data_IF_109312819510
#
_entry.id   IF_109312819510
#
_cell.length_a   1.000
_cell.length_b   1.000
_cell.length_c   1.000
_cell.angle_alpha   90.00
_cell.angle_beta   90.00
_cell.angle_gamma   90.00
#
_symmetry.space_group_name_H-M   'P 1'
#
loop_
_entity.id
_entity.type
_entity.pdbx_description
1 polymer ?
#
# COMPACT_ATOMS: atom_id res chain seq x y z
N UNK A 1 -9.75 0.36 11.05
CA UNK A 1 -8.91 1.20 9.89
C UNK A 1 -7.65 0.55 9.61
N UNK A 2 -7.12 0.18 8.54
CA UNK A 2 -5.81 -0.60 8.37
C UNK A 2 -4.69 0.37 8.24
N UNK A 3 -4.12 1.19 9.17
CA UNK A 3 -3.17 2.10 9.61
C UNK A 3 -1.90 1.46 7.94
N UNK A 4 -1.59 0.25 7.47
CA UNK A 4 -0.50 0.60 7.20
C UNK A 4 -1.18 0.33 5.53
N UNK A 5 -2.62 0.22 5.01
CA UNK A 5 -3.23 0.20 4.04
C UNK A 5 -3.36 1.60 3.92
N UNK A 6 -3.34 2.84 5.01
CA UNK A 6 -2.98 4.34 4.60
C UNK A 6 -1.96 5.25 3.89
N UNK A 7 -0.66 3.83 3.40
CA UNK A 7 0.61 4.77 3.29
C UNK A 7 0.72 3.87 1.85
N UNK A 8 -0.21 3.60 0.95
CA UNK A 8 -0.39 3.00 -0.27
C UNK A 8 0.68 2.36 -0.55
N UNK A 9 1.59 1.70 -1.40
CA UNK A 9 2.69 0.99 -1.48
C UNK A 9 4.11 1.00 -0.72
N UNK A 10 4.24 2.48 0.20
CA UNK A 10 5.53 2.64 1.24
C UNK A 10 5.70 1.36 2.13
N UNK A 11 4.36 0.52 2.22
CA UNK A 11 3.98 -0.53 3.34
C UNK A 11 4.52 -1.53 2.76
N UNK A 12 4.42 -1.81 1.15
CA UNK A 12 3.92 -3.18 0.44
C UNK A 12 4.69 -4.25 1.43
N UNK A 13 5.96 -4.36 1.56
CA UNK A 13 6.48 -5.28 1.97
C UNK A 13 5.85 -5.87 3.12
N UNK A 14 5.96 -4.96 4.28
CA UNK A 14 4.83 -5.32 5.48
C UNK A 14 3.64 -5.61 5.49
N UNK A 15 2.83 -5.19 4.18
CA UNK A 15 1.65 -6.01 4.19
C UNK A 15 1.21 -7.24 3.06
N UNK A 16 2.52 -7.53 2.42
CA UNK A 16 2.67 -8.76 1.96
C UNK A 16 3.15 -9.96 3.23
N UNK A 17 3.85 -9.39 3.88
CA UNK A 17 4.68 -10.02 4.97
C UNK A 17 3.35 -10.70 6.15
N UNK A 18 2.60 -9.89 6.48
CA UNK A 18 1.29 -9.91 7.35
C UNK A 18 0.56 -10.88 6.32
N UNK A 19 -0.03 -10.42 4.84
CA UNK A 19 -0.75 -11.44 4.30
C UNK A 19 -0.46 -12.72 4.55
N UNK A 20 1.28 -13.23 3.98
CA UNK A 20 2.01 -14.59 4.15
C UNK A 20 1.48 -15.22 5.65
N UNK A 21 1.50 -14.21 6.50
CA UNK A 21 1.61 -15.25 8.05
C UNK A 21 0.15 -15.50 8.19
N UNK A 22 -0.64 -14.75 7.87
CA UNK A 22 -1.86 -15.03 8.04
C UNK A 22 -2.21 -16.33 7.22
N UNK A 23 -1.90 -15.69 6.23
CA UNK A 23 -2.26 -17.61 5.33
C UNK A 23 -1.31 -19.00 5.73
N UNK A 24 -0.41 -18.54 6.12
CA UNK A 24 0.52 -19.79 6.50
C UNK A 24 -0.22 -20.22 7.95
N UNK A 25 -0.65 -19.00 8.57
CA UNK A 25 -1.32 -20.00 9.98
C UNK A 25 -2.60 -20.51 9.63
N UNK A 26 -2.83 -20.27 8.60
CA UNK A 26 -4.22 -20.91 8.43
C UNK A 26 -3.84 -22.25 7.64
N UNK A 27 -3.01 -22.28 6.98
CA UNK A 27 -2.15 -23.86 6.41
C UNK A 27 -1.61 -24.54 7.71
N UNK A 28 -1.09 -23.58 8.37
CA UNK A 28 -0.74 -24.14 9.69
C UNK A 28 -2.15 -25.82 10.16
N UNK A 29 -3.01 -24.97 10.52
CA UNK A 29 -3.98 -25.31 11.36
C UNK A 29 -4.82 -26.24 10.08
N UNK A 30 -4.58 -26.34 8.99
CA UNK A 30 -4.89 -27.83 8.18
C UNK A 30 -3.81 -29.01 8.17
N UNK A 31 -2.81 -28.44 8.50
CA UNK A 31 -1.68 -30.11 8.21
C UNK A 31 -1.69 -30.08 9.49
N UNK A 32 -2.03 -29.32 10.73
CA UNK A 32 -2.32 -30.38 12.25
C UNK A 32 -3.36 -30.91 12.03
N UNK A 33 -5.09 -30.11 11.62
CA UNK A 33 -5.83 -31.24 11.72
C UNK A 33 -5.85 -32.66 10.38
N UNK A 34 -4.51 -32.61 10.05
CA UNK A 34 -4.19 -34.04 8.84
C UNK A 34 -3.27 -34.88 9.69
N UNK A 35 -2.82 -34.64 11.23
CA UNK A 35 -1.63 -34.46 11.65
C UNK A 35 -0.32 -34.80 11.23
N UNK A 36 -0.07 -34.14 10.12
CA UNK A 36 1.39 -33.77 9.58
C UNK A 36 1.91 -33.25 10.28
N UNK A 37 3.67 -33.58 10.57
CA UNK A 37 3.97 -33.24 10.90
C UNK A 37 5.39 -31.77 10.69
N UNK A 38 4.56 -31.31 10.40
CA UNK A 38 5.31 -29.93 9.47
C UNK A 38 4.94 -28.76 9.42
N UNK A 39 5.95 -27.30 9.68
CA UNK A 39 5.04 -26.21 9.74
C UNK A 39 5.52 -25.91 8.13
N UNK A 40 4.44 -24.90 7.78
CA UNK A 40 4.48 -24.35 6.24
C UNK A 40 5.49 -23.82 5.56
N UNK A 41 6.55 -23.11 6.75
CA UNK A 41 7.86 -22.51 6.24
C UNK A 41 8.89 -23.86 6.32
N UNK A 42 8.60 -25.02 6.42
CA UNK A 42 9.25 -26.20 5.94
C UNK A 42 8.69 -26.71 4.76
N UNK A 43 7.88 -26.73 4.80
CA UNK A 43 7.35 -27.43 3.30
C UNK A 43 8.46 -26.97 1.88
N UNK A 44 8.53 -25.67 1.63
CA UNK A 44 9.40 -24.85 0.84
C UNK A 44 10.53 -25.75 0.52
N UNK A 45 11.04 -26.20 2.17
CA UNK A 45 12.70 -26.34 2.32
C UNK A 45 12.45 -27.88 2.08
N UNK A 46 11.33 -28.73 1.77
CA UNK A 46 11.32 -30.28 1.76
C UNK A 46 11.04 -30.44 0.31
N UNK A 47 10.50 -29.16 0.02
CA UNK A 47 10.30 -29.49 -2.02
C UNK A 47 11.75 -29.65 -2.29
N UNK A 48 11.98 -27.64 -2.39
CA UNK A 48 13.11 -27.48 -2.76
C UNK A 48 14.74 -28.91 -2.86
N UNK A 49 14.46 -29.38 -1.67
CA UNK A 49 15.53 -30.41 -1.64
C UNK A 49 15.47 -31.58 -2.43
N UNK A 50 13.65 -32.62 -2.38
CA UNK A 50 13.28 -33.21 -3.60
C UNK A 50 14.24 -32.69 -5.04
N UNK A 51 13.92 -32.08 -4.77
CA UNK A 51 13.48 -31.23 -6.66
C UNK A 51 15.42 -31.13 -6.95
N UNK A 52 16.19 -30.70 -6.06
CA UNK A 52 17.72 -30.30 -6.07
C UNK A 52 18.57 -31.09 -5.69
N UNK A 53 18.13 -32.09 -4.53
CA UNK A 53 18.54 -32.89 -3.87
C UNK A 53 19.89 -33.83 -4.46
N UNK A 54 20.99 -33.96 -3.64
CA UNK A 54 21.66 -33.60 -2.36
C UNK A 54 22.06 -32.54 -3.04
N UNK A 55 21.84 -31.51 -1.72
CA UNK A 55 21.95 -29.82 -2.34
C UNK A 55 23.10 -29.54 -0.73
N UNK A 56 23.87 -28.21 -1.02
CA UNK A 56 24.37 -27.83 0.34
C UNK A 56 23.31 -26.53 0.91
N UNK A 57 23.74 -26.60 2.22
CA UNK A 57 22.58 -25.54 3.11
C UNK A 57 22.83 -24.00 2.20
N UNK A 58 23.96 -23.64 1.48
CA UNK A 58 23.99 -22.19 1.02
C UNK A 58 23.53 -21.91 -0.24
N UNK A 59 23.15 -23.30 -1.14
CA UNK A 59 22.67 -23.14 -2.47
C UNK A 59 21.09 -23.28 -1.83
N UNK A 60 20.79 -24.09 -0.73
CA UNK A 60 19.32 -24.13 -0.81
C UNK A 60 18.43 -22.76 0.31
N UNK A 61 19.32 -22.48 0.81
CA UNK A 61 19.24 -20.46 1.14
C UNK A 61 19.44 -19.93 0.12
N UNK A 62 19.80 -19.91 -0.77
CA UNK A 62 19.90 -18.86 -2.19
C UNK A 62 19.11 -19.52 -3.33
N UNK A 63 18.26 -20.32 -3.62
CA UNK A 63 17.36 -20.70 -4.27
C UNK A 63 15.71 -19.84 -3.78
N UNK A 64 15.73 -20.45 -2.07
CA UNK A 64 14.50 -19.95 -1.48
C UNK A 64 14.47 -18.59 -1.13
N UNK A 65 16.04 -17.98 -1.58
CA UNK A 65 16.06 -16.35 -1.19
C UNK A 65 15.59 -15.93 0.74
N UNK A 66 16.30 -17.00 1.57
CA UNK A 66 16.21 -16.82 2.29
C UNK A 66 17.56 -16.80 3.03
N UNK A 67 17.70 -16.05 4.37
CA UNK A 67 18.80 -16.24 5.42
C UNK A 67 19.47 -17.02 5.54
N UNK A 68 20.50 -17.40 5.26
CA UNK A 68 20.77 -19.13 5.82
C UNK A 68 20.56 -19.20 7.07
N UNK A 69 20.81 -18.18 8.29
CA UNK A 69 20.11 -18.70 10.00
C UNK A 69 18.98 -19.45 9.95
N UNK A 70 17.88 -18.32 9.09
CA UNK A 70 17.25 -18.99 9.26
C UNK A 70 16.22 -20.05 8.61
N UNK A 71 17.23 -20.39 7.39
CA UNK A 71 17.32 -21.98 6.78
C UNK A 71 17.82 -23.20 7.66
N UNK A 72 18.95 -22.49 8.62
CA UNK A 72 19.52 -23.48 9.28
C UNK A 72 18.69 -23.74 10.24
N UNK A 73 18.12 -23.20 11.28
CA UNK A 73 16.99 -23.73 12.43
C UNK A 73 16.38 -24.39 11.95
N UNK A 74 15.64 -24.17 10.48
CA UNK A 74 14.63 -25.03 10.22
C UNK A 74 14.72 -26.48 10.17
N UNK A 75 15.97 -26.48 9.24
CA UNK A 75 16.21 -27.82 9.02
C UNK A 75 16.94 -28.71 10.20
N UNK A 76 17.41 -27.71 11.06
CA UNK A 76 17.76 -28.44 12.42
C UNK A 76 16.29 -29.74 12.78
N UNK A 77 15.21 -28.70 13.00
CA UNK A 77 14.07 -29.28 13.54
C UNK A 77 13.77 -30.83 12.06
N UNK A 78 13.91 -30.19 10.99
CA UNK A 78 13.14 -31.57 10.03
C UNK A 78 14.44 -32.78 10.10
N UNK A 79 15.84 -32.36 10.56
CA UNK A 79 16.89 -33.48 10.26
C UNK A 79 16.70 -34.39 12.61
N UNK A 80 16.37 -33.43 13.12
CA UNK A 80 15.64 -33.92 14.40
C UNK A 80 14.41 -34.79 14.24
N UNK A 81 13.31 -34.49 13.34
CA UNK A 81 12.31 -35.48 13.04
C UNK A 81 12.77 -36.08 12.06
N UNK A 82 13.92 -36.55 11.45
CA UNK A 82 14.16 -37.58 10.81
C UNK A 82 13.93 -37.95 9.24
N UNK A 83 13.40 -36.60 8.66
CA UNK A 83 12.87 -36.16 7.29
C UNK A 83 13.77 -35.57 6.49
N UNK A 84 14.72 -34.82 6.84
CA UNK A 84 16.13 -34.27 6.05
C UNK A 84 17.18 -35.29 6.46
N UNK A 85 18.09 -35.81 5.93
CA UNK A 85 19.48 -36.15 6.55
C UNK A 85 20.82 -35.06 5.67
N UNK A 86 21.82 -35.49 6.66
CA UNK A 86 22.80 -35.00 5.76
C UNK A 86 23.75 -36.15 5.05
N UNK A 87 24.43 -36.10 4.33
CA UNK A 87 25.25 -36.64 3.73
C UNK A 87 26.36 -36.13 3.31
N UNK A 88 27.63 -37.09 3.39
CA UNK A 88 29.08 -36.76 2.51
C UNK A 88 28.93 -36.68 1.37
N UNK A 89 29.83 -35.50 0.69
CA UNK A 89 29.66 -35.31 -0.64
C UNK A 89 30.73 -36.43 -1.01
N UNK A 90 30.84 -36.99 -2.28
CA UNK A 90 31.65 -38.02 -3.07
C UNK A 90 32.81 -36.94 -3.46
N UNK A 91 34.06 -37.26 -2.55
CA UNK A 91 35.12 -36.43 -3.21
C UNK A 91 35.01 -35.30 -2.11
N UNK A 92 35.04 -34.44 -2.10
CA UNK A 92 35.39 -33.43 -0.68
C UNK A 92 34.30 -33.53 0.43
N UNK A 93 34.85 -34.41 1.16
CA UNK A 93 34.22 -34.57 2.58
C UNK A 93 34.08 -33.25 3.69
N UNK A 94 34.59 -32.16 3.19
CA UNK A 94 34.22 -30.90 3.67
C UNK A 94 32.87 -30.16 3.25
N UNK A 95 32.11 -31.03 2.29
CA UNK A 95 30.97 -30.51 2.12
C UNK A 95 29.64 -31.23 2.15
N UNK A 96 28.90 -30.87 3.57
CA UNK A 96 27.71 -31.67 3.90
C UNK A 96 26.48 -31.08 3.16
N UNK A 97 26.08 -32.10 2.29
CA UNK A 97 24.37 -32.13 1.38
C UNK A 97 23.39 -32.40 1.63
N UNK A 98 22.20 -32.10 2.45
CA UNK A 98 20.72 -32.50 2.26
C UNK A 98 20.34 -33.11 1.17
N UNK A 99 19.73 -33.96 1.84
CA UNK A 99 18.96 -35.30 1.12
C UNK A 99 17.77 -35.58 2.09
N UNK A 100 16.41 -35.63 1.07
CA UNK A 100 15.32 -36.15 1.88
C UNK A 100 15.41 -38.18 2.56
N UNK A 101 14.83 -38.11 3.77
CA UNK A 101 15.11 -39.66 4.06
C UNK A 101 13.95 -40.21 3.65
N UNK A 102 13.58 -41.60 3.24
CA UNK A 102 12.64 -42.50 3.00
C UNK A 102 11.42 -41.70 4.29
N UNK A 103 11.42 -41.17 5.24
CA UNK A 103 10.65 -40.73 5.85
C UNK A 103 10.00 -39.15 5.69
N UNK A 104 11.13 -38.92 4.93
CA UNK A 104 10.50 -37.26 4.41
C UNK A 104 10.23 -37.41 2.79
N UNK A 105 10.55 -38.26 1.87
CA UNK A 105 9.71 -38.72 0.88
C UNK A 105 8.50 -39.22 1.02
N UNK A 106 8.10 -39.93 1.83
CA UNK A 106 6.70 -40.27 2.59
C UNK A 106 5.61 -39.30 3.38
N UNK A 107 6.59 -38.00 3.48
CA UNK A 107 5.54 -36.93 4.35
C UNK A 107 5.74 -36.16 2.98
N UNK A 108 6.38 -36.15 2.35
CA UNK A 108 6.07 -35.21 0.83
C UNK A 108 4.92 -35.60 0.17
N UNK A 109 5.21 -37.08 -0.01
CA UNK A 109 3.52 -37.39 -0.65
C UNK A 109 2.54 -37.17 0.08
N UNK A 110 2.11 -37.34 1.81
CA UNK A 110 1.54 -37.14 2.25
C UNK A 110 0.98 -35.78 2.17
N UNK A 111 1.93 -34.62 1.76
CA UNK A 111 1.47 -33.06 1.50
C UNK A 111 0.96 -32.84 0.43
N UNK A 112 1.55 -33.74 -0.68
CA UNK A 112 1.31 -33.36 -1.49
C UNK A 112 -0.11 -34.05 -2.14
N UNK A 113 -0.53 -34.98 -1.47
CA UNK A 113 -2.16 -35.66 -1.93
C UNK A 113 -2.98 -35.48 -0.88
N UNK A 114 -2.69 -34.80 0.55
CA UNK A 114 -3.41 -34.49 1.47
C UNK A 114 -3.50 -33.24 2.09
N UNK A 115 -2.21 -32.28 2.11
CA UNK A 115 -2.67 -31.08 2.47
C UNK A 115 -2.87 -30.09 1.43
N UNK A 116 -2.24 -29.96 -0.07
CA UNK A 116 -2.27 -28.92 -1.16
C UNK A 116 -3.43 -29.11 -1.56
N UNK A 117 -4.13 -30.26 -2.12
CA UNK A 117 -5.15 -30.05 -2.52
C UNK A 117 -6.22 -29.46 -1.56
N UNK A 118 -6.31 -29.18 -0.47
CA UNK A 118 -6.82 -28.38 0.21
C UNK A 118 -6.87 -26.95 0.28
N UNK A 119 -5.64 -26.62 0.50
CA UNK A 119 -5.26 -25.79 0.26
C UNK A 119 -4.67 -24.52 -0.85
N UNK A 120 -4.74 -25.22 -2.13
CA UNK A 120 -4.84 -24.43 -3.64
C UNK A 120 -6.29 -24.11 -3.78
N UNK A 121 -7.05 -24.67 -4.06
CA UNK A 121 -8.73 -23.99 -4.44
C UNK A 121 -9.13 -22.76 -3.12
N UNK A 122 -8.83 -22.62 -2.17
CA UNK A 122 -8.87 -21.50 -0.76
C UNK A 122 -7.85 -20.62 -1.08
N UNK A 123 -6.65 -20.87 -1.48
CA UNK A 123 -5.73 -20.20 -2.02
C UNK A 123 -5.95 -19.02 -3.54
N UNK A 124 -6.65 -20.01 -4.56
CA UNK A 124 -7.24 -19.48 -5.74
C UNK A 124 -8.30 -18.81 -5.70
N UNK A 125 -9.19 -18.85 -4.73
CA UNK A 125 -10.25 -17.85 -4.10
C UNK A 125 -10.26 -17.14 -3.91
N UNK A 126 -9.33 -16.52 -3.55
CA UNK A 126 -8.25 -14.67 -2.88
C UNK A 126 -7.99 -14.59 -3.44
N UNK A 127 -7.70 -14.59 -4.70
CA UNK A 127 -7.25 -14.11 -6.14
C UNK A 127 -8.21 -14.48 -7.50
N UNK A 128 -9.09 -15.06 -7.24
CA UNK A 128 -10.05 -14.86 -8.44
C UNK A 128 -10.72 -13.89 -8.52
N UNK A 129 -11.21 -13.42 -9.80
CA UNK A 129 -11.81 -11.85 -10.12
C UNK A 129 -11.08 -10.58 -9.63
N UNK A 130 -9.71 -11.31 -9.40
CA UNK A 130 -8.87 -9.72 -9.36
C UNK A 130 -8.45 -9.14 -11.04
N UNK A 131 -8.42 -8.32 -11.17
CA UNK A 131 -7.91 -7.72 -12.42
C UNK A 131 -6.98 -8.19 -13.08
N UNK A 132 -6.38 -8.64 -14.73
CA UNK A 132 -5.42 -9.12 -14.81
C UNK A 132 -4.61 -10.15 -13.84
N UNK A 133 -3.59 -11.39 -14.42
CA UNK A 133 -3.18 -12.56 -13.61
C UNK A 133 -1.89 -11.95 -12.64
N UNK A 134 -2.94 -11.98 -11.14
CA UNK A 134 -2.30 -11.98 -10.27
C UNK A 134 -1.11 -12.66 -9.91
N UNK A 135 -0.47 -13.93 -10.29
CA UNK A 135 0.79 -14.57 -9.95
C UNK A 135 1.32 -13.93 -10.89
N UNK A 136 1.46 -13.53 -12.17
CA UNK A 136 1.80 -12.99 -13.12
C UNK A 136 2.67 -11.71 -12.74
N UNK A 137 1.63 -10.67 -12.32
CA UNK A 137 2.12 -10.25 -11.35
C UNK A 137 3.11 -9.63 -10.16
N UNK A 138 2.64 -10.57 -9.00
CA UNK A 138 3.55 -10.99 -8.43
C UNK A 138 4.81 -11.13 -8.78
N UNK A 139 5.01 -12.13 -10.29
CA UNK A 139 6.18 -12.70 -10.79
C UNK A 139 7.26 -11.59 -11.22
N UNK A 140 6.37 -10.80 -11.79
CA UNK A 140 6.98 -9.42 -12.43
C UNK A 140 7.62 -8.42 -11.22
N UNK A 141 6.77 -8.03 -9.89
CA UNK A 141 7.67 -7.55 -9.14
C UNK A 141 8.84 -7.92 -8.27
N UNK A 142 8.67 -9.42 -8.30
CA UNK A 142 10.00 -10.20 -7.47
C UNK A 142 11.00 -10.11 -8.61
N UNK A 143 10.88 -10.49 -9.98
CA UNK A 143 11.50 -9.92 -11.19
C UNK A 143 12.89 -8.51 -10.92
N UNK A 144 11.54 -7.61 -10.89
CA UNK A 144 11.85 -6.11 -11.17
C UNK A 144 13.14 -6.00 -9.28
N UNK A 145 12.43 -6.46 -8.19
CA UNK A 145 13.27 -6.49 -7.23
C UNK A 145 14.63 -7.10 -7.45
N UNK A 146 14.24 -8.06 -8.01
CA UNK A 146 16.18 -9.13 -8.46
C UNK A 146 16.72 -7.98 -8.83
N UNK A 147 16.30 -7.34 -10.20
CA UNK A 147 17.08 -6.28 -10.85
C UNK A 147 17.54 -5.50 -10.10
N UNK A 148 17.04 -4.77 -9.54
CA UNK A 148 17.62 -3.69 -8.31
C UNK A 148 16.82 -3.56 -7.47
N UNK A 149 17.48 -3.56 -6.31
CA UNK A 149 16.76 -3.47 -4.75
C UNK A 149 16.19 -2.02 -4.57
N UNK A 150 15.38 -2.68 -3.28
CA UNK A 150 14.70 -0.87 -3.10
C UNK A 150 15.95 0.14 -2.74
N UNK A 151 16.61 -0.45 -2.14
CA UNK A 151 17.90 0.51 -2.01
C UNK A 151 18.78 1.57 -2.70
N UNK A 152 18.78 0.58 -4.18
CA UNK A 152 19.54 0.81 -5.25
C UNK A 152 18.48 2.32 -5.73
N UNK A 153 17.53 1.62 -5.27
CA UNK A 153 16.22 2.54 -6.21
C UNK A 153 16.11 4.05 -5.20
N UNK A 154 16.01 3.84 -4.07
CA UNK A 154 16.17 5.07 -3.45
C UNK A 154 17.61 5.92 -3.33
N UNK A 155 18.81 5.13 -3.23
CA UNK A 155 19.70 5.97 -3.83
C UNK A 155 19.52 6.73 -5.25
N UNK A 156 19.32 6.39 -6.17
CA UNK A 156 19.20 6.35 -7.69
C UNK A 156 18.05 7.72 -7.52
N UNK A 157 16.87 7.63 -6.88
CA UNK A 157 15.72 8.53 -6.71
C UNK A 157 16.68 9.97 -5.84
N UNK A 158 17.09 9.66 -5.10
CA UNK A 158 17.87 11.13 -4.40
C UNK A 158 16.80 11.79 -3.20
N UNK A 159 17.35 12.58 -2.27
CA UNK A 159 16.61 12.86 -1.58
C UNK A 159 14.84 13.56 -2.32
N UNK A 160 13.89 13.75 -1.48
CA UNK A 160 12.40 14.17 -1.79
C UNK A 160 12.84 15.67 -2.23
N UNK A 161 12.19 15.64 -3.26
CA UNK A 161 11.79 17.39 -3.60
C UNK A 161 10.86 17.93 -2.23
N UNK A 162 9.82 16.97 -1.92
CA UNK A 162 8.25 17.30 -1.25
C UNK A 162 7.81 16.27 -0.65
N UNK A 163 7.26 16.62 0.09
CA UNK A 163 6.37 15.33 1.12
C UNK A 163 5.17 15.77 1.56
N UNK A 164 4.59 14.53 2.22
CA UNK A 164 3.11 15.07 2.64
C UNK A 164 3.30 15.10 4.02
N UNK A 165 2.36 15.53 4.96
CA UNK A 165 2.36 15.94 6.20
C UNK A 165 0.91 15.81 6.35
N UNK A 166 0.60 14.94 7.56
CA UNK A 166 -0.67 14.89 8.37
C UNK A 166 -0.90 16.22 9.03
N UNK A 167 -2.25 17.00 9.19
CA UNK A 167 -2.51 17.83 9.94
C UNK A 167 -2.25 17.38 11.82
N UNK A 168 -1.47 18.41 11.99
CA UNK A 168 -0.93 18.75 13.38
C UNK A 168 -1.42 20.09 13.85
N UNK A 169 -1.51 20.66 15.14
CA UNK A 169 -2.05 21.60 15.85
C UNK A 169 -1.08 23.12 15.43
N UNK A 170 0.61 22.59 14.97
CA UNK A 170 1.42 23.41 14.50
C UNK A 170 0.77 23.81 13.30
N UNK A 171 0.55 23.13 12.79
CA UNK A 171 -0.15 23.67 11.04
C UNK A 171 -1.55 23.84 10.75
N UNK A 172 -2.10 24.18 12.06
CA UNK A 172 -3.27 25.33 11.96
C UNK A 172 -3.36 26.30 11.06
N UNK A 173 -2.29 27.13 11.66
CA UNK A 173 -1.80 28.63 11.04
C UNK A 173 -1.41 28.69 9.35
N UNK A 174 -1.03 27.73 8.98
CA UNK A 174 -0.39 27.28 7.79
C UNK A 174 -1.69 27.20 6.69
N UNK A 175 -2.61 26.10 7.30
CA UNK A 175 -3.79 25.79 7.19
C UNK A 175 -4.38 27.20 6.45
N UNK A 176 -4.54 27.87 7.67
CA UNK A 176 -5.51 28.91 7.45
C UNK A 176 -4.85 30.44 6.30
N UNK A 177 -3.57 30.67 6.60
CA UNK A 177 -2.66 31.34 5.63
C UNK A 177 -2.25 30.82 4.21
N UNK A 178 -2.68 29.54 3.98
CA UNK A 178 -2.40 29.14 2.83
C UNK A 178 -3.83 29.27 1.74
N UNK A 179 -4.92 28.94 2.20
CA UNK A 179 -6.19 29.14 2.10
C UNK A 179 -7.04 30.52 1.93
N UNK A 180 -6.68 31.39 2.91
CA UNK A 180 -6.89 32.86 2.94
C UNK A 180 -5.89 33.55 1.65
N UNK A 181 -4.94 33.48 1.47
CA UNK A 181 -4.24 34.02 0.44
C UNK A 181 -4.67 33.49 -1.08
N UNK A 182 -5.31 32.14 -1.13
CA UNK A 182 -5.62 31.72 -2.24
C UNK A 182 -6.67 32.15 -2.96
N UNK A 183 -8.03 32.55 -1.73
CA UNK A 183 -9.30 32.80 -1.60
C UNK A 183 -9.45 34.22 -2.15
N UNK A 184 -8.40 35.15 -1.51
CA UNK A 184 -8.33 36.54 -1.45
C UNK A 184 -7.96 36.93 -2.88
N UNK A 185 -7.29 36.05 -3.56
CA UNK A 185 -6.57 36.73 -4.49
C UNK A 185 -7.50 36.52 -5.68
N UNK A 186 -8.47 35.47 -5.90
CA UNK A 186 -9.59 35.15 -6.86
C UNK A 186 -10.91 36.07 -6.26
N UNK A 187 -10.98 35.94 -4.94
CA UNK A 187 -12.98 35.43 -4.90
C UNK A 187 -12.99 36.02 -3.27
N UNK A 188 -13.89 36.80 -2.77
CA UNK A 188 -13.69 36.83 -1.44
C UNK A 188 -14.36 35.64 -0.37
N UNK A 189 -13.48 35.89 1.38
CA UNK A 189 -13.68 34.92 1.87
C UNK A 189 -15.64 34.82 2.58
N UNK A 190 -15.64 33.70 2.24
CA UNK A 190 -17.37 33.45 2.91
C UNK A 190 -17.14 33.38 4.02
N UNK A 191 -18.30 32.85 4.94
CA UNK A 191 -18.66 32.97 6.58
C UNK A 191 -18.38 31.33 6.54
N UNK A 192 -18.32 30.69 5.51
CA UNK A 192 -18.07 29.21 5.38
C UNK A 192 -16.89 28.68 5.64
N UNK A 193 -16.05 29.59 4.97
CA UNK A 193 -14.56 29.59 4.54
C UNK A 193 -13.88 30.45 5.85
N UNK A 194 -14.26 31.48 6.53
CA UNK A 194 -13.52 31.88 7.88
C UNK A 194 -13.73 30.43 9.08
N UNK A 195 -15.01 29.85 9.30
CA UNK A 195 -15.44 28.89 10.10
C UNK A 195 -14.64 27.81 9.79
N UNK A 196 -14.28 26.97 8.70
CA UNK A 196 -13.09 25.87 8.17
C UNK A 196 -11.78 26.06 8.77
N UNK A 197 -11.35 27.46 8.34
CA UNK A 197 -9.90 28.19 8.50
C UNK A 197 -9.48 28.60 10.13
N UNK A 198 -10.65 28.73 10.91
CA UNK A 198 -10.35 29.11 11.82
C UNK A 198 -10.41 27.51 13.02
N UNK A 199 -11.50 27.18 12.24
CA UNK A 199 -11.70 25.35 13.01
C UNK A 199 -11.04 23.95 12.39
N UNK A 200 -10.57 24.16 11.88
CA UNK A 200 -10.27 22.99 10.90
C UNK A 200 -10.54 21.49 11.89
N UNK A 201 -9.80 21.53 13.05
CA UNK A 201 -9.86 20.28 13.82
C UNK A 201 -11.61 19.97 14.26
N UNK A 202 -12.24 20.96 14.92
CA UNK A 202 -13.83 20.67 15.13
C UNK A 202 -14.58 20.63 13.80
N UNK A 203 -14.02 20.90 12.87
CA UNK A 203 -15.14 20.90 11.88
C UNK A 203 -14.94 20.14 10.33
N UNK A 204 -13.29 19.54 10.52
CA UNK A 204 -12.93 18.04 9.66
C UNK A 204 -12.62 17.22 10.11
N UNK A 205 -11.18 17.29 11.08
CA UNK A 205 -11.05 16.17 11.48
C UNK A 205 -11.93 15.19 12.91
N UNK A 206 -12.05 15.78 13.65
CA UNK A 206 -13.11 15.43 14.66
C UNK A 206 -14.52 14.59 13.80
N UNK A 207 -15.05 14.98 12.51
CA UNK A 207 -16.08 14.51 11.79
C UNK A 207 -15.47 13.34 10.90
N UNK A 208 -13.99 12.91 10.87
CA UNK A 208 -13.21 11.59 10.64
C UNK A 208 -12.48 11.72 9.11
N UNK A 209 -12.83 13.52 9.11
CA UNK A 209 -12.33 14.18 7.49
C UNK A 209 -10.75 14.47 7.99
N UNK A 210 -9.92 14.33 7.06
CA UNK A 210 -8.35 14.55 6.84
C UNK A 210 -8.08 15.76 6.30
N UNK A 211 -7.01 16.49 6.55
CA UNK A 211 -6.51 17.85 6.33
C UNK A 211 -5.17 17.19 5.77
N UNK A 212 -3.56 17.33 4.78
CA UNK A 212 -3.08 17.45 4.34
C UNK A 212 -2.36 18.26 3.98
N UNK A 213 -0.99 18.55 4.04
CA UNK A 213 0.09 19.44 3.61
C UNK A 213 1.20 19.10 2.89
N UNK A 214 1.52 20.01 1.94
CA UNK A 214 2.57 19.92 1.09
C UNK A 214 3.52 20.65 1.63
N UNK A 215 4.38 19.74 2.01
CA UNK A 215 6.26 20.77 2.12
C UNK A 215 7.33 20.20 1.60
N UNK A 216 7.97 21.36 1.39
CA UNK A 216 9.16 21.17 0.39
C UNK A 216 10.70 21.78 1.31
N UNK A 217 11.70 21.05 1.39
CA UNK A 217 13.02 21.38 2.09
C UNK A 217 13.01 22.73 1.68
N UNK A 218 12.99 23.62 0.81
CA UNK A 218 13.36 25.25 1.13
C UNK A 218 12.63 25.90 1.30
N UNK A 219 11.12 25.77 1.20
CA UNK A 219 10.23 26.75 1.64
C UNK A 219 9.26 26.57 2.39
N UNK A 220 9.24 25.24 3.35
CA UNK A 220 8.30 24.80 4.17
C UNK A 220 6.64 24.13 3.78
N UNK A 221 6.04 24.63 4.45
CA UNK A 221 4.76 24.30 4.15
C UNK A 221 3.80 25.18 3.11
N UNK A 222 3.52 24.39 1.60
CA UNK A 222 3.29 25.59 0.79
C UNK A 222 2.09 25.34 -0.11
N UNK A 223 1.34 24.11 0.16
CA UNK A 223 -0.06 23.70 0.03
C UNK A 223 -0.86 23.01 1.09
N UNK A 224 -2.10 23.05 1.01
CA UNK A 224 -2.77 22.48 1.86
C UNK A 224 -4.08 21.80 1.33
N UNK A 225 -4.17 20.51 1.56
CA UNK A 225 -5.97 20.30 0.59
C UNK A 225 -6.89 19.36 1.93
N UNK A 226 -8.42 19.06 2.19
CA UNK A 226 -8.74 19.04 3.23
C UNK A 226 -9.86 17.77 2.31
N UNK A 227 -10.25 16.88 3.14
CA UNK A 227 -11.01 16.04 3.36
C UNK A 227 -12.30 15.90 3.88
N UNK A 228 -13.65 15.96 3.51
CA UNK A 228 -14.93 16.78 4.54
C UNK A 228 -15.40 15.81 4.46
N UNK A 229 -16.29 15.14 5.22
CA UNK A 229 -17.69 14.09 5.29
C UNK A 229 -18.25 15.05 5.46
N UNK A 230 -19.34 14.53 4.46
CA UNK A 230 -20.46 14.89 3.88
C UNK A 230 -21.84 13.86 4.42
N UNK A 231 -23.20 14.57 3.78
CA UNK A 231 -24.44 13.87 4.25
C UNK A 231 -23.89 12.42 2.89
N UNK A 232 -24.83 11.86 3.68
CA UNK A 232 -25.01 10.21 2.56
C UNK A 232 -23.50 9.71 2.11
N UNK A 233 -22.55 9.88 3.04
CA UNK A 233 -21.23 8.94 2.92
C UNK A 233 -20.51 9.80 1.76
N UNK A 234 -20.74 11.04 1.01
CA UNK A 234 -19.94 11.60 0.37
C UNK A 234 -18.98 12.36 1.06
N UNK A 235 -17.91 12.58 0.51
CA UNK A 235 -16.85 13.36 1.06
C UNK A 235 -16.49 14.34 0.22
N UNK A 236 -16.73 15.68 0.76
CA UNK A 236 -16.29 16.74 0.19
C UNK A 236 -14.40 17.06 0.20
N UNK A 237 -13.91 16.98 -1.15
CA UNK A 237 -12.33 17.74 -1.78
C UNK A 237 -12.41 19.14 -1.26
N UNK A 238 -12.10 19.98 -0.70
CA UNK A 238 -12.04 21.18 -0.07
C UNK A 238 -10.62 21.61 -0.02
N UNK A 239 -10.49 23.23 0.31
CA UNK A 239 -9.41 23.85 0.94
C UNK A 239 -7.98 23.40 0.65
N UNK A 240 -8.29 23.22 -0.85
CA UNK A 240 -6.91 22.80 -1.68
C UNK A 240 -6.49 24.23 -2.74
N UNK A 241 -5.29 24.52 -1.65
CA UNK A 241 -4.55 25.91 -1.70
C UNK A 241 -3.21 26.01 -2.16
N UNK A 242 -2.61 26.17 -2.37
CA UNK A 242 -0.83 26.26 -2.95
C UNK A 242 -0.91 27.71 -2.93
N UNK A 243 0.47 28.63 -2.35
CA UNK A 243 1.30 29.47 -2.10
C UNK A 243 2.06 30.40 -3.34
N UNK A 244 1.45 31.06 -3.86
CA UNK A 244 2.22 31.82 -5.08
C UNK A 244 3.54 31.30 -5.23
N UNK A 245 4.79 31.73 -3.85
CA UNK A 245 5.91 31.18 -3.95
C UNK A 245 6.19 29.93 -4.59
N UNK A 246 5.07 28.52 -4.76
CA UNK A 246 5.29 26.98 -4.78
C UNK A 246 4.42 26.85 -6.13
N UNK A 247 4.14 28.06 -6.88
CA UNK A 247 3.51 27.95 -8.23
C UNK A 247 4.49 27.54 -9.07
N UNK A 248 3.99 26.10 -10.00
CA UNK A 248 4.81 25.53 -11.16
C UNK A 248 5.96 24.36 -10.43
N UNK A 249 5.95 24.47 -9.18
CA UNK A 249 6.30 23.00 -8.66
C UNK A 249 5.38 21.96 -8.08
N UNK A 250 4.43 21.94 -9.16
CA UNK A 250 3.69 20.57 -9.00
C UNK A 250 2.52 20.29 -7.74
N UNK A 251 2.74 20.94 -6.88
CA UNK A 251 2.54 20.86 -5.63
C UNK A 251 0.78 20.53 -5.32
N UNK A 252 -0.02 21.06 -6.03
CA UNK A 252 -1.64 20.66 -6.18
C UNK A 252 -1.75 19.49 -6.93
N UNK A 253 -0.87 18.96 -8.08
CA UNK A 253 -0.80 17.66 -8.68
C UNK A 253 -0.47 16.62 -6.75
N UNK A 254 0.52 16.85 -6.89
CA UNK A 254 1.42 16.22 -5.61
C UNK A 254 -0.01 15.87 -4.40
N UNK A 255 -0.20 16.94 -3.81
CA UNK A 255 -1.56 17.24 -3.34
C UNK A 255 -3.04 16.60 -3.54
N UNK A 256 -3.30 16.63 -4.50
CA UNK A 256 -4.42 15.64 -5.36
C UNK A 256 -4.30 14.23 -5.03
N UNK A 257 -2.91 14.07 -5.85
CA UNK A 257 -2.98 12.59 -5.71
C UNK A 257 -2.81 11.86 -4.26
N UNK A 258 -1.91 12.32 -3.42
CA UNK A 258 -1.65 12.18 -2.14
C UNK A 258 -2.99 12.23 -1.13
N UNK A 259 -3.83 13.41 -1.26
CA UNK A 259 -5.29 12.98 -0.70
C UNK A 259 -6.11 12.13 -1.13
N UNK A 260 -6.24 11.94 -2.63
CA UNK A 260 -6.99 10.84 -3.03
C UNK A 260 -6.21 9.57 -2.64
N UNK A 261 -5.20 9.03 -3.02
CA UNK A 261 -4.46 8.12 -2.09
C UNK A 261 -5.10 7.75 -0.82
N UNK A 262 -5.13 8.86 -0.01
CA UNK A 262 -5.87 9.18 0.96
C UNK A 262 -7.06 8.54 1.62
N UNK A 263 -7.84 9.34 0.75
CA UNK A 263 -9.77 9.06 0.74
C UNK A 263 -9.94 7.52 0.24
N UNK A 264 -8.91 6.92 -0.56
CA UNK A 264 -8.94 5.55 -0.84
C UNK A 264 -8.52 4.56 -0.17
N UNK A 265 -7.88 4.87 0.93
CA UNK A 265 -7.45 4.07 2.13
C UNK A 265 -8.03 4.06 3.38
N UNK A 266 -9.09 5.03 2.94
CA UNK A 266 -10.21 5.69 4.65
C UNK A 266 -10.89 4.95 4.34
N UNK A 267 -11.64 4.52 2.98
CA UNK A 267 -13.08 3.80 2.29
C UNK A 267 -13.95 4.84 1.94
N UNK A 268 -13.17 6.01 1.52
CA UNK A 268 -14.39 7.65 0.97
C UNK A 268 -14.11 7.38 -0.40
N UNK A 269 -14.84 6.17 -0.87
CA UNK A 269 -15.36 5.83 -2.22
C UNK A 269 -15.87 7.28 -3.01
N UNK A 270 -16.91 8.08 -2.30
CA UNK A 270 -17.59 9.04 -2.83
C UNK A 270 -17.05 10.45 -2.80
N UNK A 271 -15.90 10.55 -3.59
CA UNK A 271 -15.33 12.10 -3.22
C UNK A 271 -15.87 12.84 -4.62
N UNK A 272 -16.12 13.90 -4.23
CA UNK A 272 -16.66 15.06 -4.96
C UNK A 272 -15.66 16.40 -4.41
N UNK A 273 -16.00 17.53 -5.54
CA UNK A 273 -15.14 18.34 -5.04
C UNK A 273 -16.01 19.64 -6.08
N UNK A 274 -16.27 21.23 -5.39
CA UNK A 274 -16.78 22.24 -5.74
C UNK A 274 -16.03 23.28 -6.26
N UNK A 275 -16.35 23.86 -7.35
CA UNK A 275 -15.23 24.96 -8.10
C UNK A 275 -15.96 25.77 -9.02
N UNK A 276 -15.09 26.87 -9.70
CA UNK A 276 -15.28 27.82 -10.52
C UNK A 276 -14.81 27.72 -11.57
N UNK A 277 -15.58 28.10 -12.87
CA UNK A 277 -14.81 28.51 -14.12
C UNK A 277 -13.69 28.96 -13.83
N UNK A 278 -13.70 30.23 -13.82
CA UNK A 278 -12.45 30.97 -13.19
C UNK A 278 -11.12 29.89 -13.03
N UNK A 279 -11.32 29.15 -12.32
CA UNK A 279 -10.68 28.35 -12.37
C UNK A 279 -9.43 26.83 -12.93
N UNK A 280 -9.82 27.32 -14.13
CA UNK A 280 -9.46 26.85 -15.32
C UNK A 280 -8.35 25.65 -15.33
N UNK A 281 -7.22 25.88 -14.59
CA UNK A 281 -5.97 25.86 -14.54
C UNK A 281 -6.49 24.32 -13.70
N UNK A 282 -7.34 24.39 -12.52
CA UNK A 282 -7.29 22.95 -11.26
C UNK A 282 -8.58 22.65 -12.08
N UNK A 283 -9.22 22.59 -12.92
CA UNK A 283 -10.42 22.19 -13.37
C UNK A 283 -9.57 21.21 -14.33
N UNK A 284 -8.37 21.84 -15.30
CA UNK A 284 -7.96 20.43 -16.04
C UNK A 284 -7.33 19.70 -15.14
N UNK A 285 -6.44 20.09 -13.96
CA UNK A 285 -5.91 19.05 -13.12
C UNK A 285 -6.79 17.89 -12.34
N UNK A 286 -7.77 18.23 -11.92
CA UNK A 286 -9.18 17.58 -11.12
C UNK A 286 -9.49 16.49 -12.60
N UNK A 287 -9.78 16.51 -13.61
CA UNK A 287 -9.80 15.96 -14.92
C UNK A 287 -8.69 15.08 -14.94
N UNK A 288 -7.38 15.33 -15.04
CA UNK A 288 -6.53 14.99 -15.62
C UNK A 288 -6.08 13.53 -14.51
N UNK A 289 -6.55 13.88 -13.38
CA UNK A 289 -6.65 12.73 -12.16
C UNK A 289 -7.94 12.36 -11.78
N UNK A 290 -8.88 11.75 -12.90
CA UNK A 290 -10.35 11.09 -12.66
C UNK A 290 -11.43 11.97 -12.25
N UNK A 291 -11.36 13.32 -11.85
CA UNK A 291 -12.77 14.19 -12.08
C UNK A 291 -13.67 14.32 -13.12
N UNK A 292 -14.73 14.18 -13.06
CA UNK A 292 -15.93 14.34 -14.16
C UNK A 292 -16.68 15.34 -13.68
N UNK A 293 -17.14 16.20 -14.50
CA UNK A 293 -18.54 17.04 -14.41
C UNK A 293 -19.37 16.85 -13.66
N UNK A 294 -20.41 16.18 -12.76
CA UNK A 294 -21.46 15.95 -12.41
C UNK A 294 -22.34 17.29 -11.80
N UNK A 295 -23.75 17.17 -12.79
CA UNK A 295 -24.75 17.82 -12.78
C UNK A 295 -25.37 17.53 -11.22
N UNK A 296 -25.59 16.09 -10.90
CA UNK A 296 -26.12 16.07 -9.55
C UNK A 296 -25.52 16.34 -8.57
N UNK A 297 -23.97 16.04 -8.22
CA UNK A 297 -23.40 17.14 -7.31
C UNK A 297 -23.46 18.33 -7.26
N UNK A 298 -23.35 18.79 -8.73
CA UNK A 298 -24.28 20.77 -8.32
C UNK A 298 -25.48 20.68 -7.45
N UNK A 299 -26.30 19.72 -8.14
CA UNK A 299 -28.26 19.97 -7.81
C UNK A 299 -27.82 19.55 -6.30
N UNK A 300 -26.91 19.01 -5.68
CA UNK A 300 -26.87 18.52 -4.43
C UNK A 300 -26.19 19.26 -2.94
N UNK A 301 -24.94 19.58 -3.80
CA UNK A 301 -24.13 20.31 -3.22
C UNK A 301 -23.44 21.52 -3.29
N UNK A 302 -24.13 22.06 -4.50
CA UNK A 302 -23.76 23.28 -5.43
C UNK A 302 -23.45 24.77 -4.56
N UNK A 303 -24.96 24.63 -3.65
CA UNK A 303 -25.84 26.00 -3.22
C UNK A 303 -24.67 26.02 -1.98
N UNK A 304 -23.74 25.50 -1.26
CA UNK A 304 -22.63 25.76 -0.66
C UNK A 304 -21.60 26.70 0.17
N UNK A 305 -21.68 26.99 -1.66
CA UNK A 305 -20.60 28.26 -1.34
C UNK A 305 -21.45 29.08 -3.03
N UNK A 306 -21.31 30.61 -2.81
CA UNK A 306 -21.78 31.35 -3.38
C UNK A 306 -20.96 31.66 -5.20
N UNK A 307 -19.96 31.71 -4.74
CA UNK A 307 -19.29 30.93 -5.83
C UNK A 307 -19.18 30.15 -6.80
N UNK A 308 -19.39 29.29 -6.20
CA UNK A 308 -19.77 27.38 -6.98
C UNK A 308 -20.58 27.75 -8.42
N UNK A 309 -19.83 27.46 -9.66
CA UNK A 309 -20.89 27.27 -10.65
C UNK A 309 -20.01 26.04 -11.46
N UNK A 310 -19.27 25.34 -11.22
CA UNK A 310 -18.49 23.93 -11.79
C UNK A 310 -18.78 22.99 -10.16
N UNK A 311 -19.15 21.62 -10.36
CA UNK A 311 -19.06 20.67 -9.69
C UNK A 311 -18.78 19.08 -10.20
N UNK A 312 -17.64 18.69 -9.71
CA UNK A 312 -17.12 17.24 -10.61
C UNK A 312 -17.12 16.40 -9.09
N UNK A 313 -17.54 15.00 -9.53
CA UNK A 313 -17.29 13.82 -8.95
C UNK A 313 -16.28 13.15 -9.31
N UNK A 314 -15.47 12.16 -8.30
CA UNK A 314 -14.02 11.58 -8.54
C UNK A 314 -15.00 10.22 -9.25
N UNK A 315 -14.19 9.36 -10.28
CA UNK A 315 -14.22 8.49 -11.09
C UNK A 315 -12.69 8.02 -11.38
N UNK A 316 -12.53 6.81 -10.29
CA UNK A 316 -11.09 6.45 -10.86
C UNK A 316 -11.35 5.87 -12.13
N UNK A 317 -9.96 6.04 -12.93
CA UNK A 317 -9.86 5.32 -14.46
C UNK A 317 -9.51 3.78 -14.37
N UNK A 318 -10.09 3.21 -14.06
CA UNK A 318 -9.87 1.41 -14.04
C UNK A 318 -8.48 1.25 -15.22
#
# INVERSE_FOLDING_TARGET
MDLLAGYGVGFLGSRLKRLAERMQADAAEVARSLDLPVQPAQMSLLLTIRLHGPIAVGELAERLQLAQPTVTRALKSLEDDGFVETRRAPGDGRTRRLALTAKGEALLVRIQTELLPRIEPAAAELVEGLEGDFMQGLAKVEQRLAQASLLTRIEAAGPPTMWARDFSDDLAEAFHRINAEWIQDMFTLEENDVALLTRPRELILDKGGVVLFAETPELGVVGTCALMVSKDGWVELTKMGVLKSARGLKVGEFLLAKTLERAASLGMDKVYLLTNKKCAAAIHLYEKLGFVHDATIMRTFGARYERCDVAMAYRPRG
#
